data_IF_070390005556
#
_entry.id   IF_070390005556
#
_cell.length_a   1.000
_cell.length_b   1.000
_cell.length_c   1.000
_cell.angle_alpha   90.00
_cell.angle_beta   90.00
_cell.angle_gamma   90.00
#
_symmetry.space_group_name_H-M   'P 1'
#
loop_
_entity.id
_entity.type
_entity.pdbx_description
1 polymer ?
#
# COMPACT_ATOMS: atom_id res chain seq x y z
N UNK A 1 50.02 12.92 28.59
CA UNK A 1 48.42 13.45 28.03
C UNK A 1 48.36 12.96 27.15
N UNK A 2 49.12 13.44 26.00
CA UNK A 2 48.10 13.08 24.38
C UNK A 2 47.74 11.37 24.22
N UNK A 3 47.49 10.95 25.10
CA UNK A 3 46.95 9.66 25.06
C UNK A 3 45.29 9.64 25.19
N UNK A 4 44.88 10.31 25.97
CA UNK A 4 43.63 11.08 26.52
C UNK A 4 42.83 11.43 25.91
N UNK A 5 43.36 12.42 25.23
CA UNK A 5 42.73 13.58 24.35
C UNK A 5 42.67 12.69 22.55
N UNK A 6 43.42 11.51 22.52
CA UNK A 6 43.39 10.87 21.15
C UNK A 6 41.96 9.93 21.32
N UNK A 7 42.02 9.11 22.43
CA UNK A 7 40.46 8.36 22.72
C UNK A 7 39.32 8.78 22.72
N UNK A 8 39.30 10.01 23.54
CA UNK A 8 37.96 11.23 23.33
C UNK A 8 37.34 11.56 22.25
N UNK A 9 38.40 11.84 21.94
CA UNK A 9 37.86 12.47 20.07
C UNK A 9 37.55 11.16 19.34
N UNK A 10 38.09 9.50 19.19
CA UNK A 10 37.64 8.50 18.81
C UNK A 10 36.12 8.54 19.38
N UNK A 11 35.89 8.47 20.49
CA UNK A 11 34.48 8.10 21.07
C UNK A 11 33.71 8.76 20.56
N UNK A 12 33.69 10.43 20.62
CA UNK A 12 32.71 11.60 19.80
C UNK A 12 33.02 11.45 18.28
N UNK A 13 33.53 10.91 17.62
CA UNK A 13 33.50 10.31 16.19
C UNK A 13 32.99 9.30 16.33
N UNK A 14 32.97 8.37 16.84
CA UNK A 14 32.00 6.89 16.98
C UNK A 14 30.84 7.05 17.50
N UNK A 15 30.70 8.27 18.38
CA UNK A 15 28.81 8.29 18.68
C UNK A 15 28.45 9.13 17.66
N UNK A 16 28.82 10.33 17.15
CA UNK A 16 28.40 11.02 16.08
C UNK A 16 27.95 10.14 14.65
N UNK A 17 29.09 9.16 14.38
CA UNK A 17 28.77 8.22 13.42
C UNK A 17 27.01 7.48 13.52
N UNK A 18 27.31 6.71 14.84
CA UNK A 18 26.21 5.94 14.97
C UNK A 18 24.57 6.81 15.59
N UNK A 19 24.63 8.14 15.71
CA UNK A 19 23.49 9.19 15.43
C UNK A 19 23.09 9.39 14.47
N UNK A 20 24.36 9.59 13.29
CA UNK A 20 24.00 9.97 12.08
C UNK A 20 23.41 8.72 11.57
N UNK A 21 24.11 7.20 11.71
CA UNK A 21 23.06 6.23 11.02
C UNK A 21 22.13 6.23 11.59
N UNK A 22 21.66 6.29 12.70
CA UNK A 22 20.05 6.36 13.14
C UNK A 22 19.30 7.43 12.81
N UNK A 23 19.62 8.31 12.30
CA UNK A 23 19.01 9.58 11.77
C UNK A 23 18.66 9.08 9.94
N UNK A 24 19.58 8.60 9.71
CA UNK A 24 19.38 8.10 8.61
C UNK A 24 18.29 6.82 8.07
N UNK A 25 18.37 5.83 9.48
CA UNK A 25 17.25 4.64 9.20
C UNK A 25 16.31 5.43 9.57
N UNK A 26 16.18 6.34 10.73
CA UNK A 26 14.38 7.28 10.52
C UNK A 26 13.76 8.21 9.54
N UNK A 27 14.87 8.74 8.36
CA UNK A 27 14.22 9.43 7.33
C UNK A 27 14.00 8.24 6.48
N UNK A 28 14.64 6.73 6.03
CA UNK A 28 14.16 6.11 5.68
C UNK A 28 12.76 5.51 6.06
N UNK A 29 12.27 5.22 7.22
CA UNK A 29 10.93 4.91 7.75
C UNK A 29 10.00 6.10 7.53
N UNK A 30 10.53 7.27 7.90
CA UNK A 30 9.40 8.11 7.32
C UNK A 30 9.18 8.71 5.97
N UNK A 31 9.86 8.41 4.89
CA UNK A 31 9.90 8.41 3.50
C UNK A 31 8.54 7.55 3.30
N UNK A 32 8.63 6.38 4.12
CA UNK A 32 7.95 5.20 3.72
C UNK A 32 6.57 5.44 3.86
N UNK A 33 6.60 6.21 5.81
CA UNK A 33 5.34 6.33 6.23
C UNK A 33 4.56 7.10 5.29
N UNK A 34 5.29 8.22 4.26
CA UNK A 34 4.56 9.02 3.59
C UNK A 34 4.74 8.20 2.40
N UNK A 35 4.93 7.45 1.40
CA UNK A 35 4.42 6.70 0.12
C UNK A 35 3.75 6.22 1.02
N UNK A 36 3.51 5.22 1.92
CA UNK A 36 2.48 4.50 2.05
C UNK A 36 0.94 5.20 2.37
N UNK A 37 1.06 6.84 3.21
CA UNK A 37 0.10 7.27 3.43
C UNK A 37 -0.82 7.60 2.04
N UNK A 38 0.25 8.33 0.91
CA UNK A 38 -0.50 8.05 -0.54
C UNK A 38 -0.89 7.33 -1.19
N UNK A 39 -0.30 5.73 -1.45
CA UNK A 39 -1.37 4.52 -1.38
C UNK A 39 -2.63 4.62 -0.89
N UNK A 40 -2.17 4.64 0.54
CA UNK A 40 -3.48 4.56 1.17
C UNK A 40 -4.63 5.18 0.81
N UNK A 41 -4.01 7.18 0.28
CA UNK A 41 -5.15 7.83 0.38
C UNK A 41 -5.81 7.60 -1.24
N UNK A 42 -5.09 7.42 -2.28
CA UNK A 42 -5.39 6.30 -3.65
C UNK A 42 -6.40 5.49 -3.55
N UNK A 43 -5.64 4.10 -2.88
CA UNK A 43 -6.33 3.41 -2.40
C UNK A 43 -8.20 4.22 -1.99
N UNK A 44 -8.32 4.95 -1.15
CA UNK A 44 -9.40 5.57 -0.47
C UNK A 44 -10.26 6.23 -1.23
N UNK A 45 -9.64 6.91 -2.53
CA UNK A 45 -10.09 7.20 -3.95
C UNK A 45 -10.85 6.65 -4.67
N UNK A 46 -9.94 5.36 -5.15
CA UNK A 46 -10.98 4.63 -6.21
C UNK A 46 -11.85 3.80 -5.14
N UNK A 47 -11.63 3.59 -3.98
CA UNK A 47 -12.84 3.11 -3.39
C UNK A 47 -14.06 4.41 -2.91
N UNK A 48 -14.06 5.34 -2.45
CA UNK A 48 -15.21 6.59 -3.15
C UNK A 48 -15.29 6.65 -4.39
N UNK A 49 -15.06 6.29 -5.51
CA UNK A 49 -15.67 5.94 -6.58
C UNK A 49 -16.14 4.97 -7.36
N UNK A 50 -15.53 3.58 -6.13
CA UNK A 50 -16.42 2.33 -6.52
C UNK A 50 -18.10 2.51 -6.03
N UNK A 51 -17.79 3.09 -4.58
CA UNK A 51 -19.15 3.27 -3.52
C UNK A 51 -20.19 4.19 -4.46
N UNK A 52 -19.47 5.40 -5.18
CA UNK A 52 -20.68 5.71 -6.25
C UNK A 52 -21.07 5.05 -7.20
N UNK A 53 -20.14 4.62 -7.91
CA UNK A 53 -21.14 3.59 -9.40
C UNK A 53 -21.86 2.77 -8.50
N UNK A 54 -21.48 1.50 -7.39
CA UNK A 54 -22.47 0.46 -6.71
C UNK A 54 -23.88 1.63 -6.52
N UNK A 55 -24.20 2.30 -5.86
CA UNK A 55 -25.27 3.43 -5.58
C UNK A 55 -25.85 3.89 -7.18
N UNK A 56 -25.15 3.96 -8.19
CA UNK A 56 -25.76 4.05 -9.23
C UNK A 56 -26.30 2.81 -9.85
N UNK A 57 -25.59 1.95 -9.54
CA UNK A 57 -26.18 0.27 -10.18
C UNK A 57 -27.30 0.55 -9.36
N UNK A 58 -27.73 0.33 -8.07
CA UNK A 58 -28.46 0.61 -7.53
C UNK A 58 -29.64 1.12 -7.59
N UNK A 59 -29.59 1.87 -7.82
CA UNK A 59 -30.44 2.97 -7.97
C UNK A 59 -31.13 2.77 -9.59
N UNK A 60 -30.62 1.93 -10.65
CA UNK A 60 -30.91 2.08 -11.79
C UNK A 60 -31.98 0.84 -12.12
N UNK A 61 -31.31 -0.15 -11.02
CA UNK A 61 -31.76 -1.49 -10.55
C UNK A 61 -33.15 -1.22 -9.68
N UNK A 62 -33.26 -0.19 -9.04
CA UNK A 62 -34.72 -0.22 -8.25
C UNK A 62 -35.29 0.32 -9.00
N UNK A 63 -35.15 1.53 -9.91
CA UNK A 63 -35.88 2.28 -11.26
C UNK A 63 -36.49 0.91 -12.20
N UNK A 64 -35.77 -0.01 -12.64
CA UNK A 64 -36.13 -0.91 -13.05
C UNK A 64 -37.30 -2.01 -13.02
N UNK A 65 -36.53 -2.16 -11.74
CA UNK A 65 -37.84 -2.85 -10.35
C UNK A 65 -39.14 -2.17 -10.54
N UNK A 66 -38.92 -0.76 -10.12
CA UNK A 66 -40.57 -0.40 -9.88
C UNK A 66 -41.05 -0.13 -10.99
N UNK A 67 -40.93 0.16 -12.65
CA UNK A 67 -41.31 0.32 -13.65
C UNK A 67 -41.83 -0.93 -14.42
N UNK A 68 -41.01 -2.12 -13.71
CA UNK A 68 -41.73 -3.76 -13.85
C UNK A 68 -42.81 -4.17 -13.24
N UNK A 69 -43.33 -3.08 -11.99
CA UNK A 69 -44.98 -3.26 -11.41
C UNK A 69 -45.91 -2.39 -12.01
N UNK A 70 -45.17 -1.57 -12.71
CA UNK A 70 -46.58 -0.81 -13.48
C UNK A 70 -46.69 -1.01 -14.77
N UNK A 71 -48.89 -1.79 -14.66
CA UNK A 71 -48.66 -2.47 -15.84
C UNK A 71 -48.86 -1.81 -17.35
N UNK A 72 -48.69 -0.45 -17.66
CA UNK A 72 -49.06 0.46 -18.69
C UNK A 72 -47.52 1.35 -19.06
N UNK A 73 -46.41 0.70 -18.27
CA UNK A 73 -44.99 0.70 -19.13
C UNK A 73 -44.22 -0.69 -19.30
N UNK A 74 -45.45 -1.69 -19.51
CA UNK A 74 -44.46 -3.27 -19.85
C UNK A 74 -44.02 -2.94 -21.19
N UNK A 75 -44.81 -2.65 -22.28
CA UNK A 75 -44.80 -2.38 -23.72
C UNK A 75 -43.37 -2.24 -24.23
N UNK A 76 -42.85 -1.14 -23.30
CA UNK A 76 -41.58 -0.17 -23.73
C UNK A 76 -40.27 -1.15 -22.99
N UNK A 77 -40.56 -2.03 -22.38
CA UNK A 77 -39.33 -2.92 -21.65
C UNK A 77 -38.86 -3.97 -21.89
N UNK A 78 -38.37 -3.93 -23.44
CA UNK A 78 -37.76 -5.04 -23.95
C UNK A 78 -36.57 -5.09 -23.43
N UNK A 79 -36.22 -5.77 -22.41
CA UNK A 79 -35.38 -7.09 -21.43
C UNK A 79 -34.00 -6.66 -22.17
N UNK A 80 -33.08 -5.36 -22.36
CA UNK A 80 -31.82 -4.81 -22.01
C UNK A 80 -31.36 -4.00 -21.59
N UNK A 81 -30.86 -5.22 -20.58
CA UNK A 81 -29.82 -3.97 -19.21
C UNK A 81 -29.53 -2.80 -19.88
N UNK A 82 -30.04 -2.07 -19.13
CA UNK A 82 -29.69 -0.45 -19.46
C UNK A 82 -28.03 -0.53 -19.89
N UNK A 83 -27.60 0.60 -20.98
CA UNK A 83 -26.45 0.36 -21.40
C UNK A 83 -25.67 1.39 -20.18
N UNK A 84 -25.96 2.08 -19.17
CA UNK A 84 -25.69 2.80 -18.31
C UNK A 84 -25.50 1.37 -17.14
N UNK A 85 -26.23 0.44 -17.08
CA UNK A 85 -25.95 -0.44 -15.72
C UNK A 85 -24.56 -1.68 -16.70
N UNK A 86 -24.51 -1.43 -17.85
CA UNK A 86 -23.62 -2.79 -17.95
C UNK A 86 -21.84 -1.67 -18.51
N UNK A 87 -22.88 -0.45 -18.58
CA UNK A 87 -21.12 0.84 -18.26
C UNK A 87 -20.78 0.67 -16.95
N UNK A 88 -21.97 0.84 -16.41
CA UNK A 88 -21.03 0.90 -14.41
C UNK A 88 -20.78 -0.42 -13.58
N UNK A 89 -21.50 -1.36 -14.39
CA UNK A 89 -20.91 -2.83 -14.31
C UNK A 89 -19.73 -3.22 -14.36
N UNK A 90 -18.99 -2.87 -15.52
CA UNK A 90 -17.75 -2.85 -16.03
C UNK A 90 -16.77 -2.13 -15.42
N UNK A 91 -17.32 -0.87 -15.00
CA UNK A 91 -16.36 0.11 -14.10
C UNK A 91 -16.16 -0.09 -12.82
N UNK A 92 -17.45 -0.99 -12.40
CA UNK A 92 -17.16 -1.80 -11.09
C UNK A 92 -16.02 -2.64 -10.98
N UNK A 93 -15.87 -3.67 -11.55
CA UNK A 93 -15.10 -4.85 -12.16
C UNK A 93 -13.58 -4.15 -12.45
N UNK A 94 -13.20 -3.11 -13.16
CA UNK A 94 -12.16 -2.44 -13.42
C UNK A 94 -11.60 -1.77 -12.33
N UNK A 95 -12.40 -1.35 -11.30
CA UNK A 95 -11.81 -0.14 -10.46
C UNK A 95 -11.64 -1.68 -9.18
N UNK A 96 -12.33 -2.53 -8.46
CA UNK A 96 -11.81 -3.54 -8.10
C UNK A 96 -10.51 -3.76 -8.25
N UNK A 97 -10.10 -4.81 -9.74
CA UNK A 97 -9.36 -4.79 -9.88
C UNK A 97 -7.68 -4.00 -9.95
N UNK A 98 -8.49 -2.87 -10.16
CA UNK A 98 -7.33 -1.90 -10.18
C UNK A 98 -6.68 -1.66 -8.33
N UNK A 99 -8.07 -1.65 -7.16
CA UNK A 99 -7.66 -1.84 -5.54
C UNK A 99 -6.66 -3.04 -5.85
N UNK A 100 -6.89 -3.94 -5.86
CA UNK A 100 -6.47 -5.32 -5.51
C UNK A 100 -4.91 -5.27 -6.44
N UNK A 101 -4.67 -4.42 -7.57
CA UNK A 101 -3.18 -4.58 -7.89
C UNK A 101 -2.26 -3.33 -7.66
N UNK A 102 -2.89 -2.41 -6.97
CA UNK A 102 -2.19 -1.65 -6.06
C UNK A 102 -1.99 -1.80 -4.49
N UNK A 103 -2.66 -2.93 -4.12
CA UNK A 103 -2.58 -3.82 -3.01
C UNK A 103 -1.31 -4.66 -3.02
N UNK A 104 -1.36 -5.71 -4.15
CA UNK A 104 -0.54 -6.16 -4.28
C UNK A 104 1.15 -5.48 -4.82
N UNK A 105 1.24 -4.31 -5.16
CA UNK A 105 2.18 -3.44 -5.75
C UNK A 105 2.50 -2.92 -4.14
N UNK A 106 2.01 -2.12 -3.46
CA UNK A 106 2.22 -1.56 -2.14
C UNK A 106 3.10 -2.95 -1.29
N UNK A 107 2.22 -4.14 -1.41
CA UNK A 107 2.97 -4.97 -0.57
C UNK A 107 4.59 -5.00 -0.88
N UNK A 108 4.57 -5.48 -2.30
CA UNK A 108 5.44 -5.83 -3.43
C UNK A 108 7.03 -4.98 -3.20
N UNK A 109 6.19 -3.76 -2.88
CA UNK A 109 7.36 -3.13 -2.95
C UNK A 109 8.35 -3.26 -1.44
N UNK A 110 7.16 -2.94 -0.80
CA UNK A 110 7.52 -3.16 1.28
C UNK A 110 8.20 -4.59 1.05
N UNK A 111 8.28 -5.24 0.50
CA UNK A 111 8.98 -7.24 0.87
C UNK A 111 10.58 -5.86 0.24
N UNK A 112 9.99 -5.50 -1.34
CA UNK A 112 11.52 -5.24 -1.81
C UNK A 112 12.45 -3.71 -1.32
N UNK A 113 11.64 -3.13 -0.39
CA UNK A 113 12.27 -2.18 0.86
C UNK A 113 13.39 -2.77 1.96
N UNK A 114 12.38 -3.64 2.78
CA UNK A 114 12.94 -4.85 3.63
C UNK A 114 14.09 -5.09 3.05
N UNK A 115 14.30 -6.12 1.99
CA UNK A 115 15.27 -6.87 1.27
C UNK A 115 16.29 -6.05 1.22
N UNK A 116 16.22 -4.68 0.48
CA UNK A 116 17.44 -3.53 0.62
C UNK A 116 18.00 -3.22 2.05
N UNK A 117 16.92 -2.70 2.74
CA UNK A 117 18.19 -2.60 3.99
C UNK A 117 18.40 -4.04 5.00
N UNK A 118 17.89 -5.03 4.56
CA UNK A 118 18.61 -6.05 4.71
C UNK A 118 20.26 -6.75 4.26
N UNK A 119 19.85 -6.30 2.86
CA UNK A 119 21.60 -6.64 2.03
C UNK A 119 22.24 -5.24 2.86
N UNK A 120 21.85 -4.29 2.80
CA UNK A 120 22.72 -2.81 3.48
C UNK A 120 23.10 -3.83 4.40
N UNK A 121 22.39 -4.24 5.53
CA UNK A 121 23.07 -4.23 6.70
C UNK A 121 24.20 -5.48 6.40
N UNK A 122 23.84 -6.56 5.93
CA UNK A 122 24.65 -7.20 5.75
C UNK A 122 26.21 -6.83 5.12
N UNK A 123 26.00 -6.28 4.19
CA UNK A 123 26.94 -5.65 3.54
C UNK A 123 28.33 -4.67 4.55
N UNK A 124 27.23 -4.49 5.63
CA UNK A 124 28.44 -3.33 6.70
C UNK A 124 28.69 -4.80 8.12
N UNK A 125 27.99 -5.66 8.10
CA UNK A 125 28.43 -6.68 9.12
C UNK A 125 28.55 -7.78 8.41
N UNK A 126 29.29 -8.18 7.61
CA UNK A 126 29.80 -9.49 6.95
C UNK A 126 30.27 -10.64 7.98
N UNK A 127 30.81 -10.47 9.15
CA UNK A 127 31.17 -10.83 10.07
C UNK A 127 30.52 -11.82 11.26
N UNK A 128 29.26 -11.44 11.45
CA UNK A 128 27.92 -11.71 12.28
C UNK A 128 27.20 -12.71 11.96
N UNK A 129 27.22 -13.46 10.49
CA UNK A 129 27.02 -14.54 9.76
C UNK A 129 27.30 -16.47 10.80
N UNK A 130 28.07 -15.97 11.71
CA UNK A 130 28.85 -17.27 11.96
C UNK A 130 28.04 -17.77 13.57
N UNK A 131 27.10 -17.37 14.06
CA UNK A 131 26.47 -17.58 15.64
C UNK A 131 25.13 -17.23 15.61
N UNK A 132 24.54 -18.47 14.93
CA UNK A 132 23.19 -19.35 14.97
C UNK A 132 23.31 -19.89 16.34
N UNK A 133 22.95 -19.24 17.67
CA UNK A 133 22.79 -20.50 18.65
C UNK A 133 22.05 -21.79 18.14
N UNK A 134 22.99 -23.27 18.23
CA UNK A 134 22.36 -24.08 17.95
C UNK A 134 21.45 -24.83 19.42
N UNK A 135 20.26 -24.58 19.00
CA UNK A 135 19.04 -24.51 20.18
C UNK A 135 19.48 -26.61 20.60
N UNK A 136 20.32 -26.31 21.85
CA UNK A 136 20.59 -27.47 23.02
C UNK A 136 18.87 -28.69 22.44
N UNK A 137 19.27 -29.46 21.94
CA UNK A 137 18.66 -31.41 22.23
C UNK A 137 18.68 -31.46 23.78
#
# INVERSE_FOLDING_TARGET
>A
MSSSVHTMAETVRHMTGNLAAGLGVLSGELLWLVRGSIHAHEIRQIQRRLDQELKVLGSACEHALSAENDPEQQDLSDKTASPEMDLAARQVRFLRDEIDRLKENAMADRARFIEKQRLKYEKRHPADNGSVPQANQ
#
